data_IF_572625919634
#
_entry.id   IF_572625919634
#
_cell.length_a   1.000
_cell.length_b   1.000
_cell.length_c   1.000
_cell.angle_alpha   90.00
_cell.angle_beta   90.00
_cell.angle_gamma   90.00
#
_symmetry.space_group_name_H-M   'P 1'
#
loop_
_entity.id
_entity.type
_entity.pdbx_description
1 polymer ?
#
# COMPACT_ATOMS: atom_id res chain seq x y z
N UNK A 1 14.83 45.82 -14.58
CA UNK A 1 15.66 45.40 -14.18
C UNK A 1 15.97 43.92 -15.32
N UNK A 2 16.75 43.63 -15.88
CA UNK A 2 16.53 42.01 -16.81
C UNK A 2 16.64 40.84 -15.81
N UNK A 3 15.72 40.27 -15.25
CA UNK A 3 16.39 38.77 -14.97
C UNK A 3 17.73 38.22 -14.89
N UNK A 4 18.04 38.08 -14.28
CA UNK A 4 19.62 37.02 -14.76
C UNK A 4 18.79 35.76 -14.74
N UNK A 5 19.56 35.04 -15.85
CA UNK A 5 19.59 33.61 -16.18
C UNK A 5 19.83 32.75 -15.59
N UNK A 6 19.39 31.85 -14.91
CA UNK A 6 20.13 30.84 -13.75
C UNK A 6 20.83 30.27 -14.35
N UNK A 7 22.33 29.87 -13.75
CA UNK A 7 23.71 29.12 -14.01
C UNK A 7 23.35 27.66 -14.39
N UNK A 8 24.21 26.59 -15.06
CA UNK A 8 24.46 25.37 -15.23
C UNK A 8 24.16 24.79 -13.65
N UNK A 9 24.48 25.67 -12.54
CA UNK A 9 24.82 24.96 -10.99
C UNK A 9 23.73 25.54 -10.65
N UNK A 10 23.14 26.21 -10.92
CA UNK A 10 21.75 26.55 -10.16
C UNK A 10 20.29 25.67 -10.74
N UNK A 11 20.60 25.50 -11.57
CA UNK A 11 19.84 24.84 -12.45
C UNK A 11 19.86 23.43 -11.98
N UNK A 12 21.19 23.12 -11.78
CA UNK A 12 21.14 21.42 -11.30
C UNK A 12 21.04 21.49 -9.47
N UNK A 13 20.99 22.24 -9.14
CA UNK A 13 20.31 22.42 -7.94
C UNK A 13 19.24 22.29 -7.64
N UNK A 14 18.14 23.24 -8.13
CA UNK A 14 17.04 23.66 -8.79
C UNK A 14 16.28 21.83 -9.07
N UNK A 15 17.18 21.36 -9.54
CA UNK A 15 16.83 19.73 -10.13
C UNK A 15 16.50 18.67 -9.03
N UNK A 16 17.75 18.71 -8.27
CA UNK A 16 18.09 17.60 -6.95
C UNK A 16 16.83 18.09 -6.22
N UNK A 17 16.74 19.40 -6.05
CA UNK A 17 16.13 19.91 -4.64
C UNK A 17 14.46 19.66 -5.15
N UNK A 18 14.15 19.80 -6.45
CA UNK A 18 12.60 19.25 -7.13
C UNK A 18 12.24 17.82 -6.43
N UNK A 19 13.28 16.80 -7.08
CA UNK A 19 13.58 15.26 -6.99
C UNK A 19 13.36 14.91 -5.41
N UNK A 20 14.32 15.91 -4.45
CA UNK A 20 13.85 14.97 -3.15
C UNK A 20 12.68 16.08 -2.51
N UNK A 21 12.21 16.79 -3.64
CA UNK A 21 10.62 17.26 -3.04
C UNK A 21 9.67 16.15 -3.49
N UNK A 22 9.58 15.63 -4.69
CA UNK A 22 9.24 14.55 -5.03
C UNK A 22 8.90 13.14 -4.19
N UNK A 23 10.27 12.97 -3.64
CA UNK A 23 10.27 12.06 -3.01
C UNK A 23 10.21 11.98 -1.74
N UNK A 24 10.04 12.85 -1.57
CA UNK A 24 9.29 13.42 -0.27
C UNK A 24 7.89 12.95 -0.10
N UNK A 25 6.88 13.54 -1.24
CA UNK A 25 5.87 13.32 -1.74
C UNK A 25 5.43 12.41 -1.89
N UNK A 26 6.13 11.48 -2.62
CA UNK A 26 5.65 10.35 -2.58
C UNK A 26 5.64 9.37 -1.78
N UNK A 27 6.84 9.32 -0.86
CA UNK A 27 6.67 8.67 0.64
C UNK A 27 5.49 9.06 1.68
N UNK A 28 5.01 10.49 1.86
CA UNK A 28 3.69 10.74 2.74
C UNK A 28 2.69 10.36 2.05
N UNK A 29 2.75 10.03 0.63
CA UNK A 29 1.51 9.75 -0.04
C UNK A 29 1.53 8.07 0.19
N UNK A 30 2.62 7.44 0.46
CA UNK A 30 2.63 5.79 0.73
C UNK A 30 2.25 5.61 2.39
N UNK A 31 2.46 6.35 2.83
CA UNK A 31 2.31 6.78 4.59
C UNK A 31 1.01 6.63 4.34
N UNK A 32 -0.14 7.87 4.72
CA UNK A 32 -0.87 7.94 3.92
C UNK A 32 -1.57 6.38 3.97
N UNK A 33 -1.25 6.14 2.75
CA UNK A 33 -2.18 5.18 2.01
C UNK A 33 -2.20 3.22 3.10
N UNK A 34 -0.90 3.70 3.55
CA UNK A 34 -0.65 2.40 4.04
C UNK A 34 -1.48 2.37 5.83
N UNK A 35 -1.46 4.12 6.05
CA UNK A 35 -2.56 3.85 7.20
C UNK A 35 -3.95 3.82 6.97
N UNK A 36 -4.27 4.32 6.08
CA UNK A 36 -5.60 3.95 5.65
C UNK A 36 -5.97 1.92 5.78
N UNK A 37 -4.78 1.37 5.02
CA UNK A 37 -4.87 0.34 4.98
C UNK A 37 -5.01 -0.76 6.02
N UNK A 38 -4.25 0.05 7.20
CA UNK A 38 -3.75 -0.56 8.52
C UNK A 38 -5.33 -0.62 9.46
N UNK A 39 -6.43 0.54 9.14
CA UNK A 39 -7.05 0.95 9.97
C UNK A 39 -8.63 -0.32 9.36
N UNK A 40 -8.48 -0.29 7.70
CA UNK A 40 -9.33 -1.35 7.35
C UNK A 40 -9.10 -2.74 7.52
N UNK A 41 -7.98 -3.18 7.96
CA UNK A 41 -7.26 -4.00 8.12
C UNK A 41 -7.88 -4.61 9.60
N UNK A 42 -7.83 -3.92 10.13
CA UNK A 42 -7.95 -4.06 11.90
C UNK A 42 -9.67 -3.97 12.13
N UNK A 43 -10.73 -2.84 10.91
CA UNK A 43 -12.21 -3.25 10.63
C UNK A 43 -12.32 -4.72 10.40
N UNK A 44 -11.24 -5.24 9.71
CA UNK A 44 -12.05 -6.43 8.60
C UNK A 44 -11.75 -7.67 9.49
N UNK A 45 -10.51 -7.80 10.12
CA UNK A 45 -10.21 -8.92 10.85
C UNK A 45 -10.79 -9.40 11.61
N UNK A 46 -11.89 -8.69 11.98
CA UNK A 46 -13.22 -9.24 13.26
C UNK A 46 -14.05 -9.85 12.31
N UNK A 47 -14.18 -9.97 11.18
CA UNK A 47 -15.49 -10.52 10.20
C UNK A 47 -14.78 -11.68 9.65
N UNK A 48 -13.08 -11.63 9.67
CA UNK A 48 -12.41 -12.59 8.17
C UNK A 48 -13.35 -14.25 8.90
N UNK A 49 -13.21 -14.46 10.25
CA UNK A 49 -13.69 -15.58 10.95
C UNK A 49 -14.93 -16.42 10.39
N UNK A 50 -15.98 -15.38 10.16
CA UNK A 50 -17.33 -16.16 9.49
C UNK A 50 -17.05 -16.34 8.14
N UNK A 51 -16.25 -14.78 7.61
CA UNK A 51 -16.36 -14.43 6.16
C UNK A 51 -15.89 -14.89 5.21
N UNK A 52 -14.32 -15.68 5.73
CA UNK A 52 -13.73 -16.16 5.40
C UNK A 52 -12.71 -15.40 4.12
N UNK A 53 -12.15 -15.40 3.13
CA UNK A 53 -11.37 -14.99 2.33
C UNK A 53 -11.78 -13.34 2.20
N UNK A 54 -11.24 -12.10 2.43
CA UNK A 54 -11.85 -10.78 2.21
C UNK A 54 -10.95 -10.30 1.71
N UNK A 55 -11.06 -8.94 0.71
CA UNK A 55 -10.32 -8.10 -0.23
C UNK A 55 -10.12 -6.79 0.85
N UNK A 56 -9.41 -5.99 0.62
CA UNK A 56 -9.29 -4.75 1.57
C UNK A 56 -9.55 -3.86 0.37
N UNK A 57 -10.79 -2.86 0.32
CA UNK A 57 -10.98 -1.61 -0.55
C UNK A 57 -9.76 -0.58 -0.79
N UNK A 58 -8.92 -0.81 0.24
CA UNK A 58 -7.86 0.07 0.12
C UNK A 58 -7.06 -0.10 -1.44
N UNK A 59 -7.08 0.75 -2.51
CA UNK A 59 -6.49 1.16 -4.08
C UNK A 59 -5.39 1.09 -3.86
N UNK A 60 -4.48 0.26 -3.69
CA UNK A 60 -3.12 -0.06 -4.49
C UNK A 60 -3.25 -0.12 -5.57
N UNK A 61 -2.43 0.57 -6.21
CA UNK A 61 -2.06 0.96 -8.05
C UNK A 61 -0.36 0.32 -8.48
N UNK A 62 0.16 -0.59 -7.16
CA UNK A 62 1.59 -0.73 -7.46
C UNK A 62 1.86 -1.96 -6.92
N UNK A 63 2.54 -2.84 -6.84
CA UNK A 63 2.76 -4.22 -6.14
C UNK A 63 3.58 -3.68 -5.11
N UNK A 64 5.03 -2.47 -5.14
CA UNK A 64 5.20 -2.18 -4.15
C UNK A 64 4.94 -1.42 -3.42
N UNK A 65 3.92 -0.57 -3.50
CA UNK A 65 2.53 -0.01 -2.73
C UNK A 65 1.73 -1.26 -1.93
N UNK A 66 1.20 -1.83 -2.56
CA UNK A 66 0.52 -3.37 -2.06
C UNK A 66 1.58 -3.31 -0.72
N UNK A 67 3.16 -4.22 -0.82
CA UNK A 67 3.94 -4.51 0.09
C UNK A 67 4.48 -3.66 0.94
N UNK A 68 4.11 -1.97 0.33
CA UNK A 68 4.74 -1.61 1.76
C UNK A 68 3.55 -1.53 2.89
N UNK A 69 2.70 -1.22 2.08
CA UNK A 69 0.97 -1.72 3.36
C UNK A 69 0.96 -2.72 3.73
N UNK A 70 1.02 -4.16 3.16
CA UNK A 70 1.16 -5.49 4.02
C UNK A 70 2.24 -5.39 4.80
N UNK A 71 3.29 -4.45 5.13
CA UNK A 71 4.14 -5.06 6.25
C UNK A 71 3.46 -3.84 7.24
N UNK A 72 3.00 -3.23 7.03
CA UNK A 72 2.42 -2.14 7.75
C UNK A 72 1.42 -2.84 8.62
N UNK A 73 0.48 -3.24 7.87
CA UNK A 73 -0.86 -4.24 8.48
C UNK A 73 -0.51 -4.98 9.46
N UNK A 74 1.14 -6.10 9.08
CA UNK A 74 2.04 -7.03 9.70
C UNK A 74 1.87 -6.58 10.71
N UNK A 75 2.51 -5.22 11.05
CA UNK A 75 3.04 -4.73 12.26
C UNK A 75 1.72 -4.47 13.28
N UNK A 76 0.81 -3.99 12.50
CA UNK A 76 -0.24 -3.32 13.67
C UNK A 76 -1.17 -4.58 14.00
N UNK A 77 -1.73 -5.77 12.91
CA UNK A 77 -1.96 -7.04 13.50
C UNK A 77 -1.11 -7.92 14.48
N UNK A 78 -0.01 -7.64 14.18
CA UNK A 78 1.04 -8.03 15.43
C UNK A 78 0.96 -7.42 16.93
N UNK A 79 0.62 -6.30 16.89
CA UNK A 79 0.96 -5.34 18.30
C UNK A 79 -0.72 -5.58 18.80
N UNK A 80 -1.96 -6.28 17.85
CA UNK A 80 -2.79 -6.43 18.07
C UNK A 80 -3.44 -7.87 18.32
N UNK A 81 -2.15 -9.02 18.42
CA UNK A 81 -2.29 -10.44 18.51
C UNK A 81 -3.24 -10.97 17.76
N UNK A 82 -3.42 -10.65 16.47
CA UNK A 82 -4.51 -10.90 15.48
C UNK A 82 -3.03 -11.94 14.47
N UNK A 83 -2.00 -11.99 14.28
CA UNK A 83 -1.31 -12.74 13.30
C UNK A 83 -1.11 -14.29 13.73
N UNK A 84 -1.77 -14.71 14.95
CA UNK A 84 -2.18 -16.14 15.22
C UNK A 84 -3.49 -16.91 14.08
N UNK A 85 -4.36 -15.95 14.39
CA UNK A 85 -5.40 -16.13 13.33
C UNK A 85 -5.64 -15.78 12.32
N UNK A 86 -5.02 -14.80 11.51
CA UNK A 86 -5.51 -14.72 10.02
C UNK A 86 -3.70 -14.19 9.23
N UNK A 87 -4.20 -14.61 8.22
CA UNK A 87 -2.88 -14.16 7.14
C UNK A 87 -3.29 -12.69 5.96
N UNK A 88 -2.26 -12.09 5.97
CA UNK A 88 -2.61 -11.03 4.99
C UNK A 88 -1.45 -11.21 4.02
N UNK A 89 -1.94 -11.00 2.56
CA UNK A 89 -1.48 -11.32 1.26
C UNK A 89 -1.54 -10.29 0.27
N UNK A 90 -0.74 -10.45 -0.46
CA UNK A 90 -1.49 -9.74 -2.14
C UNK A 90 -1.52 -10.84 -2.54
N UNK A 91 -2.64 -10.31 -3.60
CA UNK A 91 -2.64 -10.63 -4.86
C UNK A 91 -2.17 -9.77 -5.61
N UNK A 92 -1.62 -10.65 -7.38
CA UNK A 92 -1.14 -10.15 -8.16
C UNK A 92 -1.66 -11.12 -9.21
N UNK A 93 -2.31 -10.09 -10.26
CA UNK A 93 -2.63 -10.44 -11.48
C UNK A 93 -2.20 -11.17 -12.60
N UNK A 94 -0.66 -10.91 -12.29
CA UNK A 94 0.57 -11.87 -12.89
C UNK A 94 0.44 -13.04 -12.62
N UNK A 95 0.91 -13.35 -11.10
CA UNK A 95 1.01 -14.80 -10.68
C UNK A 95 0.25 -15.73 -9.80
N UNK A 96 -1.14 -14.67 -9.43
CA UNK A 96 -2.05 -15.53 -8.72
C UNK A 96 -2.92 -16.83 -9.58
N UNK A 97 -3.49 -17.53 -9.41
CA UNK A 97 -4.29 -18.20 -9.90
C UNK A 97 -6.09 -18.11 -9.83
N UNK A 98 -6.15 -17.41 -8.80
CA UNK A 98 -7.07 -16.55 -7.69
C UNK A 98 -7.93 -15.46 -8.63
N UNK A 99 -8.92 -14.90 -8.77
CA UNK A 99 -9.39 -13.90 -9.49
C UNK A 99 -9.92 -12.90 -8.59
N UNK A 100 -9.62 -11.18 -9.06
CA UNK A 100 -9.61 -10.39 -8.25
C UNK A 100 -11.02 -10.57 -7.55
N UNK A 101 -11.12 -10.00 -6.21
CA UNK A 101 -12.47 -9.72 -5.31
C UNK A 101 -12.87 -8.08 -4.86
N UNK A 102 -11.43 -7.39 -5.58
CA UNK A 102 -12.05 -6.32 -5.30
C UNK A 102 -12.21 -5.05 -6.55
N UNK A 103 -12.97 -4.15 -6.99
CA UNK A 103 -13.05 -3.50 -7.93
C UNK A 103 -11.05 -2.98 -8.40
N UNK A 104 -10.55 -2.82 -6.93
CA UNK A 104 -9.33 -2.08 -7.23
C UNK A 104 -7.88 -3.46 -8.06
N UNK A 105 -8.47 -4.39 -7.42
CA UNK A 105 -7.74 -5.80 -7.48
C UNK A 105 -8.15 -6.16 -9.45
N UNK A 106 -9.31 -5.24 -9.76
CA UNK A 106 -9.94 -5.66 -10.93
C UNK A 106 -9.45 -4.17 -12.12
N UNK A 107 -8.94 -3.39 -11.53
CA UNK A 107 -8.81 -2.25 -12.05
C UNK A 107 -6.71 -2.24 -12.72
N UNK A 108 -6.29 -2.60 -11.18
CA UNK A 108 -5.23 -2.46 -10.99
C UNK A 108 -3.89 -3.74 -11.16
N UNK A 109 -4.78 -4.84 -11.25
CA UNK A 109 -3.87 -6.13 -11.19
C UNK A 109 -3.26 -6.52 -10.24
N UNK A 110 -3.25 -5.40 -8.94
CA UNK A 110 -3.28 -6.04 -7.35
C UNK A 110 -4.47 -5.47 -6.29
N UNK A 111 -4.11 -6.13 -5.28
CA UNK A 111 -4.77 -5.68 -4.24
C UNK A 111 -4.45 -6.71 -2.82
N UNK A 112 -4.70 -6.00 -1.82
CA UNK A 112 -4.90 -6.91 -0.52
C UNK A 112 -5.63 -8.01 0.33
N UNK A 113 -5.42 -8.55 0.58
CA UNK A 113 -6.14 -9.67 1.23
C UNK A 113 -5.97 -10.23 2.89
N UNK A 114 -6.71 -10.94 2.87
CA UNK A 114 -7.19 -11.01 4.25
C UNK A 114 -7.57 -12.22 4.45
N UNK A 115 -7.35 -13.50 5.47
CA UNK A 115 -7.85 -14.57 5.08
C UNK A 115 -7.97 -15.32 6.56
N UNK A 116 -8.46 -16.60 7.07
CA UNK A 116 -8.50 -17.37 8.84
C UNK A 116 -7.04 -18.01 8.10
N UNK A 117 -5.93 -17.67 9.20
CA UNK A 117 -4.93 -18.63 9.23
C UNK A 117 -5.83 -20.52 9.01
N UNK A 118 -5.15 -21.52 8.23
CA UNK A 118 -5.69 -22.80 8.22
C UNK A 118 -4.52 -23.46 9.38
N UNK A 119 -5.41 -23.99 10.46
CA UNK A 119 -4.77 -24.37 11.68
C UNK A 119 -4.41 -26.31 11.33
#
# INVERSE_FOLDING_TARGET
MPEREPSKAERKNARRKQRAASERAGARALDVLADAAVDEALEVVARVADDGELGLSTEVTTLEAARYCLKRINDALRMDEWLDEVEVWVWDAHTSVRRPITPGGETHGVELRIEPRLS
#
